data_IF_910820363615
#
_entry.id   IF_910820363615
#
_cell.length_a   1.000
_cell.length_b   1.000
_cell.length_c   1.000
_cell.angle_alpha   90.00
_cell.angle_beta   90.00
_cell.angle_gamma   90.00
#
_symmetry.space_group_name_H-M   'P 1'
#
loop_
_entity.id
_entity.type
_entity.pdbx_description
1 polymer ?
#
# COMPACT_ATOMS: atom_id res chain seq x y z
N UNK A 1 1.84 -94.15 -10.46
CA UNK A 1 2.32 -93.36 -11.27
C UNK A 1 0.86 -92.92 -12.18
N UNK A 2 0.63 -91.58 -11.56
CA UNK A 2 -1.01 -91.08 -11.95
C UNK A 2 -0.50 -89.44 -12.31
N UNK A 3 -0.59 -89.00 -13.17
CA UNK A 3 0.00 -87.81 -14.27
C UNK A 3 -1.29 -86.56 -13.84
N UNK A 4 -1.04 -86.13 -12.64
CA UNK A 4 -1.64 -84.89 -12.39
C UNK A 4 -1.45 -83.69 -13.37
N UNK A 5 -2.66 -83.05 -14.51
CA UNK A 5 -1.96 -82.41 -15.19
C UNK A 5 -2.70 -80.72 -14.65
N UNK A 6 -1.37 -79.71 -14.81
CA UNK A 6 -1.32 -78.43 -14.56
C UNK A 6 -2.57 -77.82 -15.23
N UNK A 7 -3.42 -77.07 -14.60
CA UNK A 7 -4.03 -75.89 -14.87
C UNK A 7 -3.83 -74.60 -14.13
N UNK A 8 -2.95 -73.84 -14.60
CA UNK A 8 -2.91 -72.34 -13.84
C UNK A 8 -4.11 -71.78 -14.71
N UNK A 9 -4.70 -71.21 -13.61
CA UNK A 9 -5.99 -70.24 -13.60
C UNK A 9 -4.77 -68.90 -14.52
N UNK A 10 -4.53 -68.46 -15.56
CA UNK A 10 -4.36 -67.23 -15.60
C UNK A 10 -5.46 -66.24 -15.84
N UNK A 11 -5.24 -64.57 -15.56
CA UNK A 11 -5.89 -64.16 -16.11
C UNK A 11 -7.12 -63.21 -15.14
N UNK A 12 -6.92 -62.16 -14.51
CA UNK A 12 -7.95 -60.88 -14.00
C UNK A 12 -6.59 -59.80 -13.09
N UNK A 13 -5.77 -59.59 -13.59
CA UNK A 13 -5.54 -57.93 -12.80
C UNK A 13 -6.16 -56.70 -12.87
N UNK A 14 -7.09 -56.80 -11.62
CA UNK A 14 -8.34 -55.68 -11.81
C UNK A 14 -7.44 -53.95 -12.27
N UNK A 15 -7.87 -53.29 -13.33
CA UNK A 15 -7.18 -51.88 -13.78
C UNK A 15 -6.67 -51.23 -13.04
N UNK A 16 -4.95 -50.79 -12.78
CA UNK A 16 -4.66 -50.24 -11.88
C UNK A 16 -5.80 -48.81 -11.57
N UNK A 17 -6.29 -48.15 -10.60
CA UNK A 17 -5.70 -46.58 -10.03
C UNK A 17 -5.97 -45.99 -11.04
N UNK A 18 -6.76 -45.37 -12.00
CA UNK A 18 -7.60 -44.57 -12.70
C UNK A 18 -8.46 -43.48 -12.23
N UNK A 19 -9.68 -44.35 -11.15
CA UNK A 19 -10.47 -43.42 -10.50
C UNK A 19 -9.56 -42.51 -9.78
N UNK A 20 -8.40 -42.51 -8.76
CA UNK A 20 -7.99 -41.61 -7.84
C UNK A 20 -7.18 -40.66 -8.63
N UNK A 21 -7.01 -40.63 -9.72
CA UNK A 21 -6.12 -39.41 -10.94
C UNK A 21 -7.39 -39.02 -11.26
N UNK A 22 -7.87 -39.63 -11.97
CA UNK A 22 -9.60 -38.75 -12.46
C UNK A 22 -10.30 -37.81 -11.33
N UNK A 23 -10.08 -38.44 -10.44
CA UNK A 23 -10.61 -37.25 -9.64
C UNK A 23 -9.83 -36.41 -8.98
N UNK A 24 -8.43 -36.98 -9.36
CA UNK A 24 -7.47 -35.28 -8.32
C UNK A 24 -7.35 -34.40 -9.67
N UNK A 25 -7.61 -35.00 -10.97
CA UNK A 25 -7.83 -33.78 -11.95
C UNK A 25 -8.67 -32.75 -12.21
N UNK A 26 -9.97 -33.70 -11.24
CA UNK A 26 -11.17 -32.75 -11.26
C UNK A 26 -11.16 -32.03 -9.96
N UNK A 27 -10.20 -32.19 -8.92
CA UNK A 27 -10.49 -31.45 -7.70
C UNK A 27 -9.22 -30.08 -8.12
N UNK A 28 -8.10 -30.35 -8.64
CA UNK A 28 -7.31 -29.55 -9.00
C UNK A 28 -8.23 -28.66 -10.30
N UNK A 29 -8.98 -29.34 -11.69
CA UNK A 29 -9.49 -28.21 -12.04
C UNK A 29 -10.56 -27.25 -11.48
N UNK A 30 -11.58 -27.99 -10.52
CA UNK A 30 -11.75 -26.84 -9.51
C UNK A 30 -10.83 -26.10 -9.06
N UNK A 31 -10.16 -26.38 -8.00
CA UNK A 31 -9.25 -25.36 -7.20
C UNK A 31 -8.63 -24.29 -8.24
N UNK A 32 -8.32 -24.89 -9.20
CA UNK A 32 -7.50 -23.53 -10.27
C UNK A 32 -9.01 -22.52 -11.34
N UNK A 33 -10.05 -23.44 -11.26
CA UNK A 33 -11.06 -22.25 -11.89
C UNK A 33 -11.15 -20.94 -11.10
N UNK A 34 -12.50 -21.82 -9.60
CA UNK A 34 -11.63 -20.93 -8.31
C UNK A 34 -11.05 -20.26 -8.50
N UNK A 35 -9.78 -20.10 -7.98
CA UNK A 35 -8.26 -19.18 -8.18
C UNK A 35 -8.36 -18.52 -9.52
N UNK A 36 -9.12 -18.89 -10.61
CA UNK A 36 -8.83 -17.73 -11.33
C UNK A 36 -10.52 -16.76 -11.70
N UNK A 37 -11.17 -17.33 -11.06
CA UNK A 37 -12.73 -16.48 -11.28
C UNK A 37 -12.38 -15.52 -9.61
N UNK A 38 -11.36 -15.73 -8.71
CA UNK A 38 -11.03 -15.09 -7.17
C UNK A 38 -10.23 -13.84 -8.33
N UNK A 39 -9.23 -14.33 -9.30
CA UNK A 39 -8.51 -13.46 -9.70
C UNK A 39 -9.33 -12.30 -10.28
N UNK A 40 -10.30 -12.58 -11.42
CA UNK A 40 -11.26 -11.97 -11.96
C UNK A 40 -12.26 -10.95 -11.52
N UNK A 41 -12.73 -11.43 -10.29
CA UNK A 41 -13.14 -10.76 -9.10
C UNK A 41 -12.72 -9.75 -8.62
N UNK A 42 -11.36 -9.85 -7.95
CA UNK A 42 -10.57 -9.00 -7.72
C UNK A 42 -10.27 -7.92 -8.56
N UNK A 43 -9.89 -8.15 -10.02
CA UNK A 43 -9.46 -7.04 -11.34
C UNK A 43 -10.52 -6.52 -11.38
N UNK A 44 -11.67 -6.83 -11.38
CA UNK A 44 -13.20 -6.21 -11.82
C UNK A 44 -13.49 -5.54 -10.69
N UNK A 45 -13.25 -5.67 -9.28
CA UNK A 45 -13.61 -4.92 -8.05
C UNK A 45 -12.59 -4.04 -7.66
N UNK A 46 -11.29 -3.89 -8.31
CA UNK A 46 -10.24 -3.10 -8.17
C UNK A 46 -10.80 -1.81 -8.80
N UNK A 47 -11.29 -1.91 -10.43
CA UNK A 47 -11.66 -0.82 -11.51
C UNK A 47 -12.97 -0.11 -10.35
N UNK A 48 -13.76 -0.55 -10.21
CA UNK A 48 -14.60 0.13 -9.92
C UNK A 48 -14.87 0.32 -8.26
N UNK A 49 -13.55 0.40 -7.71
CA UNK A 49 -13.77 0.56 -5.77
C UNK A 49 -13.29 2.31 -5.78
N UNK A 50 -14.10 3.33 -5.32
CA UNK A 50 -13.89 4.63 -5.12
C UNK A 50 -12.79 4.52 -3.81
N UNK A 51 -11.48 5.40 -4.16
CA UNK A 51 -10.50 4.69 -3.29
C UNK A 51 -11.07 6.65 -2.07
N UNK A 52 -12.15 7.10 -2.73
CA UNK A 52 -12.06 8.41 -1.61
C UNK A 52 -12.42 8.00 -0.36
N UNK A 53 -13.56 6.74 -0.49
CA UNK A 53 -14.05 6.19 0.54
C UNK A 53 -13.57 4.87 1.13
N UNK A 54 -13.06 4.41 0.15
CA UNK A 54 -12.53 2.83 0.81
C UNK A 54 -11.31 2.91 1.41
N UNK A 55 -10.47 4.23 1.37
CA UNK A 55 -9.60 4.54 2.33
C UNK A 55 -9.56 5.28 3.88
N UNK A 56 -10.79 5.61 4.00
CA UNK A 56 -11.48 6.79 4.33
C UNK A 56 -11.27 5.78 6.15
N UNK A 57 -11.27 6.50 7.42
CA UNK A 57 -10.72 5.86 8.82
C UNK A 57 -11.04 6.18 10.03
N UNK A 58 -12.36 5.88 10.80
CA UNK A 58 -12.66 6.89 12.11
C UNK A 58 -11.48 7.02 12.71
N UNK A 59 -10.40 6.70 12.52
CA UNK A 59 -9.14 6.79 13.13
C UNK A 59 -8.22 8.23 12.89
N UNK A 60 -9.19 8.55 11.62
CA UNK A 60 -8.24 9.99 10.94
C UNK A 60 -9.05 10.24 10.18
N UNK A 61 -10.65 11.44 10.44
CA UNK A 61 -11.97 11.77 9.74
C UNK A 61 -11.30 12.63 8.71
N UNK A 62 -9.69 13.33 9.14
CA UNK A 62 -9.91 14.29 8.49
C UNK A 62 -8.89 13.89 7.12
N UNK A 63 -8.66 13.01 6.72
CA UNK A 63 -8.01 12.73 5.40
C UNK A 63 -8.57 12.87 4.46
N UNK A 64 -8.24 13.89 3.11
CA UNK A 64 -9.21 14.15 2.25
C UNK A 64 -9.54 13.11 1.08
N UNK A 65 -11.18 13.14 1.37
CA UNK A 65 -11.86 12.02 0.69
C UNK A 65 -11.46 12.51 -1.31
N UNK A 66 -11.07 13.25 -1.81
CA UNK A 66 -10.51 13.78 -2.94
C UNK A 66 -9.04 14.35 -2.96
N UNK A 67 -8.58 13.76 -3.67
CA UNK A 67 -6.65 14.21 -3.80
C UNK A 67 -6.52 14.53 -5.16
N UNK A 68 -7.77 15.13 -6.05
CA UNK A 68 -7.03 14.67 -7.28
C UNK A 68 -6.11 16.43 -7.87
N UNK A 69 -6.74 17.41 -6.79
CA UNK A 69 -5.46 18.81 -6.78
C UNK A 69 -4.33 18.42 -6.42
N UNK A 70 -3.96 17.96 -5.27
CA UNK A 70 -2.88 17.13 -5.12
C UNK A 70 -2.25 16.04 -5.80
N UNK A 71 -2.70 15.63 -6.56
CA UNK A 71 -2.50 14.68 -7.85
C UNK A 71 -1.49 15.03 -8.54
N UNK A 72 -2.77 16.29 -9.11
CA UNK A 72 -2.45 17.01 -10.60
C UNK A 72 -1.01 17.48 -10.05
N UNK A 73 -0.51 18.15 -8.90
CA UNK A 73 0.39 19.52 -8.22
C UNK A 73 1.37 18.42 -8.18
N UNK A 74 1.35 16.76 -8.05
CA UNK A 74 2.58 15.93 -7.85
C UNK A 74 2.76 15.89 -9.34
N UNK A 75 2.32 15.45 -9.63
CA UNK A 75 2.60 15.18 -11.22
C UNK A 75 2.97 16.31 -12.13
N UNK A 76 2.35 17.68 -11.60
CA UNK A 76 3.05 18.63 -12.67
C UNK A 76 5.03 19.02 -12.17
N UNK A 77 4.76 18.89 -11.02
CA UNK A 77 5.91 19.30 -10.11
C UNK A 77 7.01 17.84 -10.64
N UNK A 78 6.91 16.68 -11.11
CA UNK A 78 7.36 15.51 -11.46
C UNK A 78 7.73 14.91 -9.93
N UNK A 79 6.89 14.85 -9.33
CA UNK A 79 7.22 13.94 -7.85
C UNK A 79 6.11 12.93 -7.64
N UNK A 80 7.49 12.16 -7.82
CA UNK A 80 7.45 10.51 -7.50
C UNK A 80 7.27 9.31 -6.51
N UNK A 81 8.27 10.06 -5.65
CA UNK A 81 8.35 9.53 -4.19
C UNK A 81 7.69 10.99 -2.91
N UNK A 82 7.14 9.74 -1.89
CA UNK A 82 6.92 11.08 -1.01
C UNK A 82 6.38 9.97 0.21
N UNK A 83 6.99 10.62 1.25
CA UNK A 83 6.23 10.30 2.77
C UNK A 83 4.72 11.01 3.49
N UNK A 84 4.02 9.81 3.64
CA UNK A 84 2.70 10.38 4.05
C UNK A 84 2.07 9.85 4.88
N UNK A 85 1.40 9.71 6.01
CA UNK A 85 0.41 9.09 6.80
C UNK A 85 -0.54 7.67 5.73
N UNK A 86 -0.37 6.61 6.26
CA UNK A 86 -1.35 5.48 5.20
C UNK A 86 -2.61 5.99 4.96
N UNK A 87 -3.68 6.46 5.93
CA UNK A 87 -5.00 7.13 5.17
C UNK A 87 -4.67 8.51 4.17
N UNK A 88 -3.47 9.09 3.74
CA UNK A 88 -3.39 9.91 2.60
C UNK A 88 -2.81 8.82 1.68
N UNK A 89 -1.66 8.38 1.51
CA UNK A 89 -0.82 7.73 1.14
C UNK A 89 -1.60 6.95 0.32
N UNK A 90 -1.82 5.95 0.88
CA UNK A 90 -3.15 4.76 0.16
C UNK A 90 -3.61 4.82 -0.63
N UNK A 91 -4.53 6.10 -0.44
CA UNK A 91 -5.74 6.45 -1.41
C UNK A 91 -4.90 7.44 -2.96
N UNK A 92 -4.22 7.98 -2.71
CA UNK A 92 -3.49 8.67 -3.76
C UNK A 92 -2.40 7.38 -4.88
N UNK A 93 -1.86 6.83 -3.87
CA UNK A 93 -0.93 5.40 -4.73
C UNK A 93 -2.22 4.84 -5.40
N UNK A 94 -3.23 4.11 -5.02
CA UNK A 94 -3.78 3.42 -5.66
C UNK A 94 -4.69 4.43 -6.62
N UNK A 95 -5.23 5.94 -6.74
CA UNK A 95 -5.33 6.69 -7.45
C UNK A 95 -4.96 6.34 -8.65
N UNK A 96 -3.37 6.61 -8.31
CA UNK A 96 -2.27 6.89 -9.42
C UNK A 96 -1.65 5.79 -9.67
N UNK A 97 -2.30 4.61 -9.66
CA UNK A 97 -2.05 3.09 -10.07
C UNK A 97 -0.35 3.11 -9.59
N UNK A 98 0.29 3.67 -8.61
CA UNK A 98 1.50 3.41 -8.24
C UNK A 98 2.58 4.40 -9.13
N UNK A 99 1.61 5.08 -10.32
CA UNK A 99 2.73 6.29 -10.82
C UNK A 99 3.93 7.47 -9.46
N UNK A 100 2.68 7.55 -8.81
CA UNK A 100 3.57 8.23 -7.33
C UNK A 100 3.31 6.95 -6.12
N UNK A 101 4.54 6.99 -5.58
CA UNK A 101 5.29 6.32 -4.92
C UNK A 101 4.79 7.10 -3.32
N UNK A 102 3.99 6.37 -2.25
CA UNK A 102 4.19 6.80 -1.26
C UNK A 102 3.97 6.11 -0.46
N UNK A 103 4.99 6.37 1.07
CA UNK A 103 5.25 5.59 2.13
C UNK A 103 4.73 5.99 3.48
N UNK A 104 3.98 5.35 4.45
CA UNK A 104 3.69 5.79 5.76
C UNK A 104 5.41 5.67 6.79
N UNK A 105 5.66 6.36 7.35
CA UNK A 105 7.35 6.16 7.97
C UNK A 105 6.74 5.70 9.30
N UNK A 106 5.87 6.11 9.84
CA UNK A 106 5.24 5.91 11.40
C UNK A 106 5.13 4.31 12.07
N UNK A 107 5.15 2.98 10.74
CA UNK A 107 5.47 1.94 11.17
C UNK A 107 6.79 1.80 11.63
N UNK A 108 7.80 2.42 10.35
CA UNK A 108 9.37 1.97 10.58
C UNK A 108 9.44 2.86 11.65
N UNK A 109 9.21 4.05 12.34
CA UNK A 109 9.63 4.76 13.35
C UNK A 109 9.50 4.10 14.62
N UNK A 110 8.48 4.02 14.49
CA UNK A 110 7.67 2.96 16.01
C UNK A 110 8.27 1.81 16.64
N UNK A 111 8.64 0.89 15.18
CA UNK A 111 8.81 -0.68 15.15
C UNK A 111 8.03 -1.77 16.22
N UNK A 112 6.27 -0.87 15.88
CA UNK A 112 5.23 -1.40 16.27
C UNK A 112 4.41 -2.44 15.14
N UNK A 113 4.42 -3.87 15.66
CA UNK A 113 3.66 -5.06 15.17
C UNK A 113 2.27 -4.68 14.64
N UNK A 114 1.23 -3.79 15.02
CA UNK A 114 0.48 -2.97 14.76
C UNK A 114 0.19 -2.33 13.43
N UNK A 115 1.59 -1.77 13.11
CA UNK A 115 1.77 -0.65 12.10
C UNK A 115 2.06 -1.23 11.11
N UNK A 116 2.53 -2.97 11.28
CA UNK A 116 3.44 -3.73 10.04
C UNK A 116 3.06 -3.98 9.05
N UNK A 117 2.03 -3.17 8.60
CA UNK A 117 1.45 -3.09 6.92
C UNK A 117 2.38 -1.98 6.29
N UNK A 118 3.69 -2.36 6.33
CA UNK A 118 5.02 -1.55 5.70
C UNK A 118 4.83 -2.10 4.25
N UNK A 119 4.31 -1.24 3.16
CA UNK A 119 4.38 -1.78 1.62
C UNK A 119 5.41 -1.79 0.88
N UNK A 120 5.67 -3.30 0.04
CA UNK A 120 6.63 -3.47 -0.27
C UNK A 120 8.03 -2.16 -1.11
N UNK A 121 7.00 -1.16 -1.48
CA UNK A 121 7.54 -0.37 -2.20
C UNK A 121 8.08 0.75 -1.05
N UNK A 122 8.37 0.36 0.18
CA UNK A 122 8.67 1.66 1.62
C UNK A 122 10.34 2.04 1.04
N UNK A 123 10.85 0.88 0.64
CA UNK A 123 12.50 0.52 0.27
C UNK A 123 12.18 1.38 -1.06
N UNK A 124 11.36 1.88 -1.98
CA UNK A 124 11.57 2.57 -2.46
C UNK A 124 11.46 4.57 -2.64
N UNK A 125 10.52 4.75 -1.45
CA UNK A 125 10.45 5.89 -0.94
C UNK A 125 11.73 6.34 0.07
N UNK A 126 12.16 5.09 0.19
CA UNK A 126 13.47 5.52 1.49
C UNK A 126 14.72 6.18 1.07
N UNK A 127 15.36 5.14 -0.31
CA UNK A 127 16.51 5.35 -1.00
C UNK A 127 16.04 6.54 -2.26
N UNK A 128 14.96 7.23 -2.52
CA UNK A 128 14.41 7.86 -3.30
C UNK A 128 15.13 9.92 -2.85
N UNK A 129 16.33 10.12 -4.00
CA UNK A 129 16.78 11.28 -4.01
C UNK A 129 15.61 12.42 -3.50
N UNK A 130 15.26 13.06 -2.87
CA UNK A 130 14.88 13.93 -1.70
C UNK A 130 13.53 13.87 -2.31
N UNK A 131 12.61 12.86 -1.48
CA UNK A 131 10.72 12.25 -1.62
C UNK A 131 10.57 13.50 -0.96
N UNK A 132 9.19 14.14 -1.69
CA UNK A 132 8.54 15.18 -1.05
C UNK A 132 7.61 14.32 0.49
N UNK A 133 7.34 14.93 1.55
CA UNK A 133 6.57 15.37 3.02
C UNK A 133 5.19 15.36 2.35
N UNK A 134 4.11 14.19 3.09
CA UNK A 134 3.01 15.35 2.59
C UNK A 134 2.21 15.29 4.33
N UNK A 135 2.11 16.21 4.38
CA UNK A 135 1.34 16.07 5.83
C UNK A 135 0.04 17.11 6.24
N UNK A 136 -0.97 16.23 7.22
CA UNK A 136 -1.93 17.04 7.23
C UNK A 136 -2.17 18.29 8.02
N UNK A 137 -2.36 19.08 8.11
CA UNK A 137 -1.54 20.81 9.40
C UNK A 137 -3.04 21.14 9.52
N UNK A 138 -3.45 22.66 10.41
CA UNK A 138 -4.30 23.01 10.24
C UNK A 138 -5.01 23.78 9.44
N UNK A 139 -5.59 24.32 9.31
CA UNK A 139 -5.88 25.66 7.53
C UNK A 139 -5.39 26.75 8.32
N UNK A 140 -5.68 27.38 9.07
CA UNK A 140 -4.88 28.42 9.95
C UNK A 140 -3.57 28.53 10.05
N UNK A 141 -2.57 27.21 10.16
CA UNK A 141 -1.27 27.62 11.20
C UNK A 141 -0.45 27.60 9.89
N UNK A 142 -0.21 28.52 10.13
CA UNK A 142 1.12 29.50 9.50
C UNK A 142 2.52 28.70 8.89
N UNK A 143 2.95 27.89 10.60
CA UNK A 143 4.10 27.54 10.48
C UNK A 143 4.48 25.92 10.84
N UNK A 144 3.36 24.96 10.47
CA UNK A 144 3.57 23.63 11.01
C UNK A 144 4.77 23.20 11.33
N UNK A 145 4.54 22.17 11.84
CA UNK A 145 5.71 21.53 13.00
C UNK A 145 6.79 20.92 11.97
N UNK A 146 6.37 20.23 10.41
CA UNK A 146 6.99 19.79 9.91
C UNK A 146 8.29 21.03 9.00
N UNK A 147 7.61 22.53 8.51
CA UNK A 147 8.53 23.32 8.79
C UNK A 147 9.29 24.04 9.41
N UNK A 148 8.86 24.00 10.39
CA UNK A 148 9.90 24.62 11.77
C UNK A 148 11.06 23.47 11.75
N UNK A 149 10.66 22.26 11.70
CA UNK A 149 11.90 21.25 11.81
C UNK A 149 13.01 21.02 10.46
N UNK A 150 12.18 21.38 9.25
CA UNK A 150 13.28 22.09 8.11
C UNK A 150 14.09 22.98 8.31
N UNK A 151 13.61 24.02 8.47
CA UNK A 151 14.14 25.40 8.98
C UNK A 151 14.88 24.81 10.26
N UNK A 152 15.04 24.24 11.24
CA UNK A 152 15.94 23.90 12.15
C UNK A 152 17.04 22.83 11.43
N UNK A 153 16.80 22.37 10.36
CA UNK A 153 17.91 21.84 10.06
C UNK A 153 18.69 22.40 8.60
N UNK A 154 18.36 23.65 8.40
CA UNK A 154 18.34 24.44 7.32
C UNK A 154 18.41 23.39 5.87
N UNK A 155 17.37 22.86 6.12
CA UNK A 155 16.57 22.41 4.49
C UNK A 155 15.97 23.23 3.76
N UNK A 156 16.69 23.57 3.03
CA UNK A 156 15.79 24.47 1.85
C UNK A 156 14.57 23.52 1.11
N UNK A 157 13.58 24.61 0.84
CA UNK A 157 12.14 23.38 0.47
C UNK A 157 11.25 24.41 0.16
N UNK A 158 10.32 23.83 -1.42
CA UNK A 158 8.86 24.54 -2.02
C UNK A 158 7.85 23.82 -1.03
N UNK A 159 7.09 24.56 -0.85
CA UNK A 159 5.62 24.24 -0.26
C UNK A 159 4.40 24.57 -1.08
N UNK A 160 3.16 23.44 -1.19
CA UNK A 160 2.13 23.76 -2.08
C UNK A 160 1.49 22.96 -0.47
N UNK A 161 0.22 24.21 -0.77
CA UNK A 161 -1.03 24.01 0.06
C UNK A 161 -2.41 24.12 -0.40
N UNK A 162 -2.87 22.46 -0.08
CA UNK A 162 -3.95 22.38 -0.57
C UNK A 162 -5.24 21.94 0.63
N UNK A 163 -6.04 23.14 -0.07
CA UNK A 163 -7.14 23.05 1.07
C UNK A 163 -8.16 21.57 1.16
N UNK A 164 -8.14 21.40 2.52
CA UNK A 164 -8.94 19.65 2.68
C UNK A 164 -10.29 19.75 4.03
N UNK A 165 -10.76 18.91 4.15
CA UNK A 165 -12.15 18.52 4.81
C UNK A 165 -11.90 19.31 6.12
N UNK A 166 -13.15 20.03 6.67
CA UNK A 166 -12.63 19.61 8.07
C UNK A 166 -11.64 20.80 8.90
N UNK A 167 -11.75 21.58 8.40
CA UNK A 167 -10.60 22.58 8.50
C UNK A 167 -9.02 22.31 8.95
N UNK A 168 -9.00 21.39 7.70
CA UNK A 168 -7.34 20.66 7.75
C UNK A 168 -6.97 21.30 5.71
N UNK A 169 -5.97 21.20 5.96
CA UNK A 169 -4.76 21.01 4.40
C UNK A 169 -4.33 20.45 4.82
N UNK A 170 -3.56 19.54 3.51
CA UNK A 170 -2.45 19.10 2.75
C UNK A 170 -1.62 19.84 1.91
N UNK A 171 0.44 20.12 2.89
CA UNK A 171 1.37 20.38 2.68
C UNK A 171 1.99 19.31 2.16
N UNK A 172 2.14 19.67 0.37
CA UNK A 172 3.42 19.35 -0.49
C UNK A 172 4.58 19.69 0.16
N UNK A 173 5.18 19.40 0.65
CA UNK A 173 6.83 19.59 0.63
C UNK A 173 8.12 19.26 0.35
N UNK A 174 8.78 19.75 -0.71
CA UNK A 174 9.22 19.08 -1.64
C UNK A 174 11.00 19.65 -1.23
N UNK A 175 11.71 18.92 -0.37
CA UNK A 175 13.10 19.30 -0.34
C UNK A 175 14.38 19.92 -1.37
N UNK A 176 14.70 20.48 -1.41
CA UNK A 176 15.52 21.09 -2.20
C UNK A 176 17.28 20.92 -2.31
N UNK A 177 17.51 20.81 -0.96
CA UNK A 177 19.42 21.01 -0.88
C UNK A 177 19.61 19.65 -0.08
N UNK A 178 18.54 19.06 0.55
CA UNK A 178 19.30 17.70 1.20
C UNK A 178 17.73 16.60 1.40
N UNK A 179 18.50 15.21 1.27
CA UNK A 179 17.16 14.13 1.44
C UNK A 179 16.81 14.06 2.80
N UNK A 180 15.72 14.67 3.02
CA UNK A 180 15.09 13.81 4.24
C UNK A 180 14.46 12.66 4.62
N UNK A 181 14.94 11.77 5.82
CA UNK A 181 14.56 10.54 6.22
C UNK A 181 13.88 10.82 7.38
N UNK A 182 12.64 10.60 7.29
CA UNK A 182 11.49 10.46 8.73
C UNK A 182 11.88 9.70 9.42
N UNK A 183 12.44 8.28 8.83
CA UNK A 183 12.49 7.50 9.77
C UNK A 183 13.73 7.06 10.17
N UNK A 184 14.75 7.78 10.32
CA UNK A 184 16.18 8.17 10.74
C UNK A 184 15.42 9.00 12.21
N UNK A 185 14.53 9.43 12.82
CA UNK A 185 14.35 10.29 14.13
C UNK A 185 12.73 9.80 14.24
N UNK A 186 12.52 9.31 15.95
CA UNK A 186 11.43 9.75 16.38
C UNK A 186 10.77 10.99 16.59
N UNK A 187 11.84 11.97 16.38
CA UNK A 187 11.25 13.55 16.31
C UNK A 187 9.98 14.05 14.99
N UNK A 188 9.84 12.56 14.11
CA UNK A 188 9.07 12.81 13.10
C UNK A 188 7.86 12.36 13.27
N UNK A 189 7.77 11.67 14.17
CA UNK A 189 6.19 10.98 14.93
C UNK A 189 5.17 11.81 14.78
N UNK A 190 5.42 13.06 15.22
CA UNK A 190 3.84 14.08 15.89
C UNK A 190 3.86 14.79 14.16
N UNK A 191 4.65 14.34 13.46
CA UNK A 191 4.26 15.56 11.70
C UNK A 191 3.32 14.35 11.37
N UNK A 192 3.69 13.43 10.93
CA UNK A 192 2.56 12.09 10.22
C UNK A 192 1.57 11.76 11.68
N UNK A 193 1.40 11.49 11.94
CA UNK A 193 0.09 11.56 12.57
C UNK A 193 -0.81 12.19 12.41
N UNK A 194 -2.08 11.66 12.29
CA UNK A 194 -3.00 12.37 11.61
C UNK A 194 -4.07 12.78 13.03
N UNK A 195 -4.15 12.62 14.21
CA UNK A 195 -4.28 12.36 15.66
C UNK A 195 -4.19 13.75 16.52
N UNK A 196 -2.67 14.17 15.95
CA UNK A 196 -2.56 15.45 16.71
C UNK A 196 -2.96 16.90 16.51
N UNK A 197 -4.12 17.18 16.53
CA UNK A 197 -4.89 18.23 16.73
C UNK A 197 -6.09 18.06 17.77
N UNK A 198 -6.20 17.19 19.10
CA UNK A 198 -7.82 17.84 19.48
C UNK A 198 -7.67 19.11 20.63
#
# INVERSE_FOLDING_TARGET
MIRLHNHAPTSGLPAPVQVGLDLQKIILGVMVGFLMLSILLQVGFYGVTDPGSTFQSPYCTFAPTDNDAIIAYMEREHIHYAWANNWLAYSIVFKTHGSIIMSDPLPVIRHTAILDRIPSYTNAVLHADRPSLLVMVKHNDPYPLLLSKLDSQQVKYQVARFPAQQGRDVLVVTPLNATVNPTASAAYFNVFICSLDS
#
